data_IF_872697103309
#
_entry.id   IF_872697103309
#
_cell.length_a   1.000
_cell.length_b   1.000
_cell.length_c   1.000
_cell.angle_alpha   90.00
_cell.angle_beta   90.00
_cell.angle_gamma   90.00
#
_symmetry.space_group_name_H-M   'P 1'
#
loop_
_entity.id
_entity.type
_entity.pdbx_description
1 polymer ?
#
# COMPACT_ATOMS: atom_id res chain seq x y z
N UNK A 1 38.15 3.62 -9.52
CA UNK A 1 37.35 2.51 -10.44
C UNK A 1 36.44 2.23 -9.01
N UNK A 2 36.66 1.93 -7.83
CA UNK A 2 35.16 1.77 -6.92
C UNK A 2 34.37 2.40 -7.16
N UNK A 3 34.52 4.19 -6.83
CA UNK A 3 33.70 4.87 -6.99
C UNK A 3 32.30 5.13 -8.41
N UNK A 4 33.14 4.43 -9.58
CA UNK A 4 32.58 4.09 -10.62
C UNK A 4 31.53 2.88 -10.34
N UNK A 5 31.99 1.73 -9.64
CA UNK A 5 31.10 0.35 -9.66
C UNK A 5 30.14 0.81 -8.43
N UNK A 6 30.69 1.81 -7.45
CA UNK A 6 29.15 2.31 -6.30
C UNK A 6 28.11 3.47 -7.21
N UNK A 7 28.86 3.77 -8.11
CA UNK A 7 27.68 4.31 -9.46
C UNK A 7 26.89 4.09 -9.69
N UNK A 8 27.47 2.73 -10.32
CA UNK A 8 26.46 1.82 -11.36
C UNK A 8 25.62 0.93 -10.04
N UNK A 9 26.40 0.57 -8.87
CA UNK A 9 25.47 -0.51 -7.82
C UNK A 9 23.78 0.88 -7.81
N UNK A 10 24.35 1.32 -7.22
CA UNK A 10 23.17 3.02 -6.69
C UNK A 10 22.09 3.25 -8.17
N UNK A 11 22.47 3.04 -9.30
CA UNK A 11 21.24 3.21 -10.40
C UNK A 11 20.40 1.88 -10.77
N UNK A 12 21.33 0.48 -10.23
CA UNK A 12 20.86 -0.57 -10.43
C UNK A 12 19.17 -1.19 -8.95
N UNK A 13 20.13 -0.48 -7.86
CA UNK A 13 19.52 -0.15 -6.82
C UNK A 13 18.02 0.34 -6.92
N UNK A 14 18.08 1.74 -7.46
CA UNK A 14 16.80 2.67 -7.79
C UNK A 14 15.82 2.01 -8.45
N UNK A 15 16.24 1.39 -9.93
CA UNK A 15 15.89 0.76 -10.82
C UNK A 15 14.19 -0.74 -10.69
N UNK A 16 15.54 -0.92 -9.33
CA UNK A 16 15.04 -2.65 -8.74
C UNK A 16 14.13 -2.01 -7.70
N UNK A 17 14.28 -0.60 -7.23
CA UNK A 17 13.58 -0.09 -6.13
C UNK A 17 11.93 0.30 -7.29
N UNK A 18 12.14 1.30 -7.93
CA UNK A 18 11.11 1.55 -8.89
C UNK A 18 9.92 0.45 -9.17
N UNK A 19 10.75 -1.09 -9.97
CA UNK A 19 10.18 -1.67 -10.24
C UNK A 19 9.45 -2.80 -9.11
N UNK A 20 9.86 -2.61 -7.78
CA UNK A 20 9.03 -3.29 -7.15
C UNK A 20 7.40 -2.23 -6.61
N UNK A 21 8.28 -1.20 -6.42
CA UNK A 21 7.00 0.15 -6.37
C UNK A 21 5.78 -0.06 -7.20
N UNK A 22 6.18 -0.15 -8.10
CA UNK A 22 4.97 -0.04 -9.50
C UNK A 22 4.59 -1.62 -9.42
N UNK A 23 4.92 -2.85 -9.14
CA UNK A 23 4.23 -3.80 -9.18
C UNK A 23 3.61 -4.32 -7.91
N UNK A 24 4.19 -3.19 -6.91
CA UNK A 24 2.88 -3.57 -5.64
C UNK A 24 1.62 -2.43 -5.66
N UNK A 25 2.20 -1.77 -5.99
CA UNK A 25 0.71 -0.88 -6.79
C UNK A 25 -0.76 -1.50 -7.37
N UNK A 26 -0.14 -2.37 -8.31
CA UNK A 26 -0.65 -3.18 -9.30
C UNK A 26 -1.77 -4.07 -7.95
N UNK A 27 -0.44 -4.82 -7.23
CA UNK A 27 -1.56 -5.89 -6.16
C UNK A 27 -2.46 -4.86 -5.13
N UNK A 28 -2.72 -4.10 -4.44
CA UNK A 28 -3.01 -2.83 -3.82
C UNK A 28 -4.62 -2.53 -4.86
N UNK A 29 -4.18 -2.55 -6.30
CA UNK A 29 -5.53 -2.32 -7.18
C UNK A 29 -6.70 -3.47 -6.89
N UNK A 30 -5.38 -4.51 -7.20
CA UNK A 30 -6.32 -6.19 -7.11
C UNK A 30 -7.21 -6.45 -5.98
N UNK A 31 -6.57 -5.61 -4.66
CA UNK A 31 -7.03 -6.40 -3.89
C UNK A 31 -8.18 -5.26 -3.15
N UNK A 32 -7.94 -4.29 -3.91
CA UNK A 32 -8.72 -3.04 -3.48
C UNK A 32 -10.55 -3.78 -4.25
N UNK A 33 -10.59 -4.32 -5.34
CA UNK A 33 -11.73 -4.78 -6.39
C UNK A 33 -12.27 -5.99 -5.41
N UNK A 34 -11.38 -6.71 -4.77
CA UNK A 34 -11.94 -8.00 -4.21
C UNK A 34 -12.31 -7.53 -2.88
N UNK A 35 -12.11 -6.11 -2.35
CA UNK A 35 -13.05 -6.08 -1.39
C UNK A 35 -14.07 -4.71 -1.42
N UNK A 36 -14.25 -4.29 -2.74
CA UNK A 36 -15.26 -3.98 -3.42
C UNK A 36 -16.55 -4.85 -3.30
N UNK A 37 -16.03 -6.34 -4.24
CA UNK A 37 -17.29 -6.72 -4.14
C UNK A 37 -17.80 -7.47 -3.09
N UNK A 38 -17.00 -7.89 -1.77
CA UNK A 38 -17.37 -8.50 -0.21
C UNK A 38 -18.56 -7.31 0.05
N UNK A 39 -18.28 -5.78 -0.17
CA UNK A 39 -18.90 -4.33 0.73
C UNK A 39 -20.26 -5.17 -0.74
N UNK A 40 -20.36 -4.81 -1.59
CA UNK A 40 -21.62 -5.19 -2.56
C UNK A 40 -22.37 -6.10 -2.04
N UNK A 41 -21.87 -7.26 -1.94
CA UNK A 41 -21.44 -8.81 -1.07
C UNK A 41 -22.77 -8.67 -0.03
N UNK A 42 -22.33 -7.05 1.11
CA UNK A 42 -22.44 -7.60 2.43
C UNK A 42 -23.64 -6.22 2.29
N UNK A 43 -23.60 -5.44 1.42
CA UNK A 43 -24.99 -4.40 1.34
C UNK A 43 -26.09 -5.27 0.46
N UNK A 44 -25.81 -6.18 -0.35
CA UNK A 44 -26.78 -6.98 -0.87
C UNK A 44 -27.41 -7.88 0.16
N UNK A 45 -27.00 -8.43 1.04
CA UNK A 45 -27.76 -9.09 2.32
C UNK A 45 -28.57 -8.57 2.93
N UNK A 46 -28.10 -7.15 3.24
CA UNK A 46 -28.76 -6.10 4.53
C UNK A 46 -29.98 -5.85 3.40
N UNK A 47 -30.16 -5.56 2.03
CA UNK A 47 -31.17 -4.89 1.29
C UNK A 47 -32.31 -7.01 1.59
N UNK A 48 -31.39 -7.83 1.11
CA UNK A 48 -33.00 -8.88 1.26
C UNK A 48 -33.19 -9.41 2.93
N UNK A 49 -32.47 -8.83 3.75
CA UNK A 49 -33.43 -8.47 5.01
C UNK A 49 -34.72 -8.49 5.53
N UNK A 50 -35.82 -9.10 5.46
CA UNK A 50 -37.08 -9.13 6.07
C UNK A 50 -37.54 -7.90 7.19
N UNK A 51 -36.65 -8.69 8.10
CA UNK A 51 -37.12 -8.42 9.47
C UNK A 51 -36.36 -6.85 10.57
N UNK A 52 -35.72 -6.30 9.40
CA UNK A 52 -35.61 -5.02 9.59
C UNK A 52 -36.44 -3.97 8.72
N UNK A 53 -36.68 -2.70 9.08
CA UNK A 53 -36.87 -1.74 8.39
C UNK A 53 -36.30 -1.25 7.74
N UNK A 54 -36.84 0.03 6.44
CA UNK A 54 -35.79 0.60 5.44
C UNK A 54 -34.61 1.97 6.09
N UNK A 55 -35.13 2.23 7.35
CA UNK A 55 -34.33 2.90 7.92
C UNK A 55 -33.09 2.35 8.34
N UNK A 56 -33.28 1.29 9.28
CA UNK A 56 -32.43 0.11 9.76
C UNK A 56 -31.48 -0.15 8.60
N UNK A 57 -32.03 -0.45 7.78
CA UNK A 57 -31.47 -1.24 6.45
C UNK A 57 -30.12 -0.07 5.88
N UNK A 58 -30.99 1.26 5.69
CA UNK A 58 -29.44 2.95 5.12
C UNK A 58 -28.69 2.81 6.44
N UNK A 59 -29.19 2.56 7.83
CA UNK A 59 -28.23 2.70 8.47
C UNK A 59 -26.99 1.82 8.69
N UNK A 60 -27.59 0.87 8.78
CA UNK A 60 -26.09 -0.92 8.23
C UNK A 60 -25.53 -0.54 7.25
N UNK A 61 -26.08 -0.08 5.72
CA UNK A 61 -25.60 0.30 4.47
C UNK A 61 -23.79 1.28 5.13
N UNK A 62 -25.29 2.40 5.28
CA UNK A 62 -23.76 3.65 5.63
C UNK A 62 -22.48 3.11 6.33
N UNK A 63 -22.81 2.25 7.84
CA UNK A 63 -21.99 1.53 8.62
C UNK A 63 -20.54 0.87 7.55
N UNK A 64 -21.55 0.05 6.77
CA UNK A 64 -20.51 -0.78 5.92
C UNK A 64 -19.86 0.38 5.18
N UNK A 65 -19.91 1.47 4.59
CA UNK A 65 -19.54 2.06 3.70
C UNK A 65 -18.53 3.13 4.45
N UNK A 66 -18.42 3.29 5.96
CA UNK A 66 -17.90 3.62 6.59
C UNK A 66 -16.89 3.19 6.91
N UNK A 67 -16.77 1.97 7.30
CA UNK A 67 -15.97 0.86 7.36
C UNK A 67 -14.98 0.32 5.91
N UNK A 68 -15.54 0.94 5.22
CA UNK A 68 -15.03 0.69 4.13
C UNK A 68 -14.05 1.82 3.54
N UNK A 69 -14.48 3.45 3.96
CA UNK A 69 -13.68 4.04 3.75
C UNK A 69 -12.68 4.04 4.95
N UNK A 70 -12.66 3.65 6.10
CA UNK A 70 -11.48 3.84 6.81
C UNK A 70 -10.87 2.85 6.40
N UNK A 71 -11.04 1.79 5.97
CA UNK A 71 -10.18 0.53 5.67
C UNK A 71 -9.01 1.01 4.61
N UNK A 72 -10.06 1.59 3.67
CA UNK A 72 -9.25 2.14 2.31
C UNK A 72 -8.40 3.32 2.65
N UNK A 73 -8.69 4.10 3.73
CA UNK A 73 -7.44 5.15 4.75
C UNK A 73 -6.54 4.59 5.37
N UNK A 74 -6.65 3.68 5.85
CA UNK A 74 -5.68 2.85 6.70
C UNK A 74 -4.76 2.39 5.86
N UNK A 75 -5.32 1.50 4.94
CA UNK A 75 -4.43 0.69 4.23
C UNK A 75 -3.55 1.99 2.90
N UNK A 76 -4.31 2.58 2.90
CA UNK A 76 -3.37 3.92 1.82
C UNK A 76 -2.18 4.27 3.06
N UNK A 77 -2.82 4.74 3.94
CA UNK A 77 -1.36 5.11 5.10
C UNK A 77 -0.42 4.01 5.77
N UNK A 78 -0.55 2.88 5.66
CA UNK A 78 0.09 1.52 5.73
C UNK A 78 1.11 1.75 4.55
N UNK A 79 0.68 1.75 3.32
CA UNK A 79 0.90 1.61 1.95
C UNK A 79 2.31 2.93 1.93
N UNK A 80 1.48 4.03 2.25
CA UNK A 80 2.82 5.07 2.30
C UNK A 80 4.01 5.37 3.36
N UNK A 81 3.59 4.39 4.43
CA UNK A 81 4.58 4.58 5.63
C UNK A 81 5.66 3.57 4.86
N UNK A 82 4.71 1.98 4.83
CA UNK A 82 5.82 1.32 3.88
C UNK A 82 7.37 1.92 2.94
N UNK A 83 6.45 2.60 1.49
CA UNK A 83 7.08 3.17 1.00
C UNK A 83 8.11 4.06 1.50
N UNK A 84 7.65 5.32 2.79
CA UNK A 84 8.66 5.70 3.57
C UNK A 84 10.50 5.10 4.21
N UNK A 85 9.61 4.02 5.02
CA UNK A 85 10.88 3.58 5.55
C UNK A 85 11.66 2.85 3.99
N UNK A 86 10.65 2.22 3.13
CA UNK A 86 11.86 1.63 2.27
C UNK A 86 12.96 2.51 1.52
N UNK A 87 12.34 3.98 1.33
CA UNK A 87 13.25 4.95 0.41
C UNK A 87 14.07 5.49 1.96
N UNK A 88 13.61 5.54 3.32
CA UNK A 88 15.11 5.86 4.14
C UNK A 88 16.02 4.93 4.31
N UNK A 89 15.66 3.36 4.12
CA UNK A 89 16.60 2.29 4.37
C UNK A 89 17.54 2.62 2.86
N UNK A 90 16.83 2.57 1.68
CA UNK A 90 17.38 3.18 0.58
C UNK A 90 18.35 4.11 0.27
N UNK A 91 18.25 4.77 1.33
CA UNK A 91 19.17 6.48 1.47
C UNK A 91 19.81 5.92 2.47
N UNK A 92 19.73 5.26 3.28
CA UNK A 92 20.77 5.37 4.60
C UNK A 92 21.97 4.43 4.11
N UNK A 93 21.65 3.17 3.77
CA UNK A 93 22.73 2.46 2.66
C UNK A 93 23.43 3.38 1.63
N UNK A 94 22.92 3.53 1.06
CA UNK A 94 23.59 4.83 -0.18
C UNK A 94 24.69 5.76 0.01
N UNK A 95 24.32 6.59 1.45
CA UNK A 95 25.26 7.12 2.12
C UNK A 95 26.30 6.76 2.78
N UNK A 96 25.93 5.32 4.08
CA UNK A 96 27.02 4.62 4.33
C UNK A 96 28.33 4.01 3.43
N UNK A 97 27.49 3.79 2.38
CA UNK A 97 28.29 3.34 0.83
C UNK A 97 29.34 4.28 0.37
N UNK A 98 28.63 5.61 0.77
CA UNK A 98 29.81 6.37 0.41
C UNK A 98 30.57 7.52 1.33
N UNK A 99 30.11 7.08 2.46
CA UNK A 99 30.86 7.86 3.70
C UNK A 99 31.93 6.69 4.20
N UNK A 100 31.63 5.58 3.90
CA UNK A 100 32.43 4.30 4.88
C UNK A 100 32.84 3.83 3.94
N UNK A 101 33.82 4.40 2.68
CA UNK A 101 34.67 3.41 2.26
C UNK A 101 35.89 2.22 3.19
N UNK A 102 35.68 1.24 2.91
CA UNK A 102 36.39 0.17 3.99
C UNK A 102 38.04 0.80 4.28
N UNK A 103 38.22 0.72 5.84
CA UNK A 103 39.20 1.16 5.76
C UNK A 103 40.64 -0.06 5.30
N UNK A 104 41.70 0.75 4.91
CA UNK A 104 42.48 -0.36 4.15
C UNK A 104 43.50 -0.11 5.94
#
# INVERSE_FOLDING_TARGET
>A
MKKKIAIALYLITILICGWIIINYVKYVDISSNKTDWYVMDAKHKVSERTDINNYEKELLKNQIDQNRKNEKNIAKHRFSNSISCFCFDCHTTSLVSFYFPSPK
#
